data_IF_544400861794
#
_entry.id   IF_544400861794
#
_cell.length_a   1.000
_cell.length_b   1.000
_cell.length_c   1.000
_cell.angle_alpha   90.00
_cell.angle_beta   90.00
_cell.angle_gamma   90.00
#
_symmetry.space_group_name_H-M   'P 1'
#
loop_
_entity.id
_entity.type
_entity.pdbx_description
1 polymer ?
#
# COMPACT_ATOMS: atom_id res chain seq x y z
N UNK A 1 77.74 9.66 -10.97
CA UNK A 1 76.37 8.68 -11.70
C UNK A 1 75.41 8.75 -10.75
N UNK A 2 74.08 9.61 -10.54
CA UNK A 2 72.93 9.11 -10.10
C UNK A 2 72.41 8.36 -10.45
N UNK A 3 71.91 7.44 -9.35
CA UNK A 3 70.28 6.38 -9.81
C UNK A 3 69.71 6.30 -8.23
N UNK A 4 68.95 7.06 -7.96
CA UNK A 4 68.02 6.85 -6.91
C UNK A 4 67.11 5.72 -7.65
N UNK A 5 66.81 4.81 -6.47
CA UNK A 5 65.55 4.18 -6.69
C UNK A 5 64.88 3.90 -6.19
N UNK A 6 63.85 4.96 -6.30
CA UNK A 6 62.29 4.89 -6.18
C UNK A 6 61.40 3.70 -6.09
N UNK A 7 61.33 3.12 -5.23
CA UNK A 7 60.20 2.09 -5.28
C UNK A 7 59.00 2.77 -5.17
N UNK A 8 58.83 2.87 -6.38
CA UNK A 8 57.27 3.67 -6.70
C UNK A 8 56.38 2.19 -6.11
N UNK A 9 55.70 2.27 -4.78
CA UNK A 9 54.86 1.96 -4.74
C UNK A 9 53.63 2.07 -4.86
N UNK A 10 52.64 1.46 -6.27
CA UNK A 10 51.21 1.74 -6.85
C UNK A 10 50.58 1.25 -5.92
N UNK A 11 49.70 2.02 -4.77
CA UNK A 11 48.57 2.13 -4.19
C UNK A 11 47.16 2.05 -4.91
N UNK A 12 46.87 0.40 -5.67
CA UNK A 12 45.96 0.47 -6.79
C UNK A 12 44.71 0.85 -5.07
N UNK A 13 43.94 1.91 -5.23
CA UNK A 13 43.01 1.97 -4.91
C UNK A 13 41.64 1.57 -5.88
N UNK A 14 40.98 0.31 -5.14
CA UNK A 14 39.74 -0.35 -6.20
C UNK A 14 38.67 0.29 -5.54
N UNK A 15 38.08 1.26 -5.94
CA UNK A 15 36.97 2.23 -6.10
C UNK A 15 35.57 1.33 -6.74
N UNK A 16 35.44 0.31 -5.55
CA UNK A 16 34.21 -0.41 -5.66
C UNK A 16 32.64 0.74 -6.03
N UNK A 17 32.21 0.84 -7.54
CA UNK A 17 31.16 1.46 -7.52
C UNK A 17 29.92 0.79 -7.27
N UNK A 18 29.51 0.56 -5.88
CA UNK A 18 28.10 -0.08 -5.98
C UNK A 18 26.91 0.38 -6.47
N UNK A 19 26.58 0.21 -8.19
CA UNK A 19 25.92 0.51 -9.00
C UNK A 19 24.68 -0.60 -8.46
N UNK A 20 24.42 0.08 -7.36
CA UNK A 20 22.84 -0.55 -6.37
C UNK A 20 21.84 0.12 -7.52
N UNK A 21 21.18 -1.34 -8.01
CA UNK A 21 19.79 -1.53 -9.20
C UNK A 21 18.95 -0.82 -8.15
N UNK A 22 18.46 0.82 -7.84
CA UNK A 22 17.67 1.28 -7.58
C UNK A 22 16.71 0.70 -8.31
N UNK A 23 15.45 -0.24 -7.87
CA UNK A 23 14.40 -0.16 -8.58
C UNK A 23 13.00 0.65 -8.52
N UNK A 24 12.77 1.53 -9.72
CA UNK A 24 11.76 2.42 -9.56
C UNK A 24 10.59 1.98 -8.61
N UNK A 25 10.80 3.18 -8.08
CA UNK A 25 9.53 2.96 -6.73
C UNK A 25 8.41 3.54 -7.52
N UNK A 26 7.04 2.60 -6.79
CA UNK A 26 5.98 3.19 -7.18
C UNK A 26 5.47 4.60 -7.35
N UNK A 27 4.98 5.48 -7.91
CA UNK A 27 4.55 6.66 -7.72
C UNK A 27 2.86 6.14 -7.47
N UNK A 28 1.83 7.19 -7.32
CA UNK A 28 0.42 7.40 -7.23
C UNK A 28 -0.08 7.14 -8.27
N UNK A 29 0.53 6.99 -9.63
CA UNK A 29 -0.05 6.51 -10.57
C UNK A 29 -0.34 4.75 -10.70
N UNK A 30 0.27 4.17 -10.02
CA UNK A 30 -0.06 3.06 -10.03
C UNK A 30 -1.49 2.60 -9.32
N UNK A 31 -2.05 3.38 -8.50
CA UNK A 31 -3.45 3.33 -7.53
C UNK A 31 -4.33 2.89 -8.90
N UNK A 32 -4.66 4.00 -9.67
CA UNK A 32 -5.40 3.32 -10.88
C UNK A 32 -5.34 2.77 -11.41
N UNK A 33 -3.65 1.72 -11.78
CA UNK A 33 -4.11 0.81 -11.97
C UNK A 33 -4.41 -1.03 -11.20
N UNK A 34 -4.20 -0.83 -10.25
CA UNK A 34 -4.69 -1.61 -9.14
C UNK A 34 -5.52 -1.22 -8.24
N UNK A 35 -6.32 -0.58 -7.97
CA UNK A 35 -7.63 -0.16 -7.41
C UNK A 35 -8.35 -1.42 -8.49
N UNK A 36 -9.59 -1.69 -7.01
CA UNK A 36 -10.57 -2.13 -7.08
C UNK A 36 -11.26 -1.69 -8.48
N UNK A 37 -11.95 -2.59 -9.42
CA UNK A 37 -12.86 -1.87 -10.96
C UNK A 37 -13.65 -2.31 -10.46
N UNK A 38 -15.00 -1.98 -11.51
CA UNK A 38 -16.60 -2.29 -11.16
C UNK A 38 -16.88 -4.05 -11.36
N UNK A 39 -15.97 -4.33 -11.85
CA UNK A 39 -16.09 -6.60 -12.64
C UNK A 39 -15.08 -7.31 -11.77
N UNK A 40 -14.72 -6.47 -10.19
CA UNK A 40 -14.37 -6.97 -9.02
C UNK A 40 -15.15 -6.62 -8.39
N UNK A 41 -16.13 -6.34 -8.44
CA UNK A 41 -16.99 -5.90 -6.89
C UNK A 41 -18.35 -7.07 -7.01
N UNK A 42 -18.56 -8.03 -5.53
CA UNK A 42 -18.81 -9.22 -5.76
C UNK A 42 -20.12 -9.21 -6.18
N UNK A 43 -21.10 -10.13 -6.44
CA UNK A 43 -22.46 -10.34 -6.91
C UNK A 43 -23.26 -9.57 -5.22
N UNK A 44 -24.46 -8.90 -5.38
CA UNK A 44 -24.64 -8.04 -4.29
C UNK A 44 -24.44 -6.83 -3.35
N UNK A 45 -23.03 -6.65 -4.22
CA UNK A 45 -22.29 -5.70 -3.23
C UNK A 45 -22.29 -4.38 -4.40
N UNK A 46 -21.74 -3.24 -4.25
CA UNK A 46 -21.36 -1.92 -4.50
C UNK A 46 -20.72 -0.93 -3.96
N UNK A 47 -19.93 -0.07 -4.79
CA UNK A 47 -19.17 0.96 -4.22
C UNK A 47 -19.68 1.33 -2.82
N UNK A 48 -19.38 1.62 -2.19
CA UNK A 48 -20.09 2.15 -1.18
C UNK A 48 -20.62 3.62 -1.08
N UNK A 49 -21.67 4.42 -0.83
CA UNK A 49 -22.21 5.86 -0.72
C UNK A 49 -21.35 5.97 0.76
N UNK A 50 -20.61 7.23 0.43
CA UNK A 50 -20.40 8.40 1.69
C UNK A 50 -21.33 9.12 2.34
N UNK A 51 -21.88 8.61 3.72
CA UNK A 51 -22.87 9.39 4.44
C UNK A 51 -22.72 10.74 4.63
N UNK A 52 -23.78 11.69 5.11
CA UNK A 52 -23.62 13.30 4.82
C UNK A 52 -22.78 13.47 5.73
N UNK A 53 -22.62 12.73 7.25
CA UNK A 53 -21.47 12.64 7.84
C UNK A 53 -20.26 13.07 7.93
N UNK A 54 -20.12 11.99 6.91
CA UNK A 54 -18.82 11.49 6.66
C UNK A 54 -18.38 12.22 5.44
N UNK A 55 -18.59 13.08 4.92
CA UNK A 55 -18.02 14.16 3.72
C UNK A 55 -17.12 14.96 4.28
N UNK A 56 -16.82 15.56 5.53
CA UNK A 56 -16.24 16.49 5.45
C UNK A 56 -14.58 15.44 5.90
N UNK A 57 -14.40 14.43 5.62
CA UNK A 57 -13.59 13.59 5.44
C UNK A 57 -12.83 12.85 4.71
N UNK A 58 -14.63 12.24 3.82
CA UNK A 58 -13.98 11.12 2.94
C UNK A 58 -14.87 11.85 1.69
N UNK A 59 -14.65 12.38 0.61
CA UNK A 59 -14.98 13.33 -1.08
C UNK A 59 -16.18 12.31 -1.44
N UNK A 60 -15.83 11.19 -1.98
CA UNK A 60 -15.96 9.93 -2.49
C UNK A 60 -15.61 8.89 -2.32
N UNK A 61 -16.09 7.65 -3.15
CA UNK A 61 -15.83 6.36 -3.11
C UNK A 61 -15.66 5.69 -4.41
N UNK A 62 -14.93 5.25 -5.29
CA UNK A 62 -13.50 4.98 -4.71
C UNK A 62 -12.63 6.63 -4.37
N UNK A 63 -11.64 6.83 -3.46
CA UNK A 63 -11.02 8.05 -3.69
C UNK A 63 -9.41 8.24 -2.80
N UNK A 64 -8.93 8.68 -3.67
CA UNK A 64 -7.19 9.07 -2.96
C UNK A 64 -7.33 10.06 -1.95
N UNK A 65 -6.99 10.16 -0.93
CA UNK A 65 -7.12 10.67 0.18
C UNK A 65 -6.13 11.91 -0.24
N UNK A 66 -6.64 13.09 0.66
CA UNK A 66 -5.65 14.11 0.99
C UNK A 66 -4.84 14.24 2.14
N UNK A 67 -3.96 14.77 2.48
CA UNK A 67 -3.01 14.88 3.32
C UNK A 67 -3.60 15.13 4.45
N UNK A 68 -4.55 16.01 4.52
CA UNK A 68 -5.47 15.89 6.02
C UNK A 68 -5.97 14.90 6.85
N UNK A 69 -6.77 13.71 5.48
CA UNK A 69 -7.32 12.39 5.57
C UNK A 69 -6.71 11.54 5.89
N UNK A 70 -5.38 11.67 5.36
CA UNK A 70 -4.41 10.49 5.42
C UNK A 70 -3.47 10.42 6.99
N UNK A 71 -3.41 12.21 7.53
CA UNK A 71 -3.07 12.21 9.41
C UNK A 71 -3.76 11.73 9.69
N UNK A 72 -5.70 12.09 9.67
CA UNK A 72 -6.23 11.56 10.39
C UNK A 72 -6.57 9.97 10.71
N UNK A 73 -6.64 9.49 9.26
CA UNK A 73 -6.72 8.24 8.70
C UNK A 73 -5.83 6.80 9.07
N UNK A 74 -4.47 7.31 9.35
CA UNK A 74 -3.26 6.42 8.62
C UNK A 74 -3.28 5.16 10.33
N UNK A 75 -3.30 6.03 11.40
CA UNK A 75 -3.57 5.26 12.66
C UNK A 75 -4.91 5.00 13.08
N UNK A 76 -5.65 4.68 12.45
CA UNK A 76 -7.18 4.43 12.54
C UNK A 76 -7.35 3.17 11.73
N UNK A 77 -6.59 3.30 10.46
CA UNK A 77 -6.61 1.59 9.61
C UNK A 77 -5.77 0.55 10.42
N UNK A 78 -4.81 1.17 10.91
CA UNK A 78 -4.03 0.17 11.56
C UNK A 78 -3.60 0.96 12.82
N UNK A 79 -2.97 -0.02 13.68
CA UNK A 79 -2.38 0.64 15.31
C UNK A 79 -1.26 1.41 15.26
N UNK A 80 -0.76 1.93 15.78
CA UNK A 80 0.65 2.69 15.57
C UNK A 80 0.84 3.26 13.87
N UNK A 81 0.31 3.33 13.31
CA UNK A 81 0.26 3.85 11.28
C UNK A 81 1.19 5.46 11.49
N UNK A 82 1.80 5.47 11.01
CA UNK A 82 2.48 7.02 11.03
C UNK A 82 2.18 7.40 10.03
N UNK A 83 1.53 8.54 10.00
CA UNK A 83 1.10 9.22 8.45
C UNK A 83 2.30 10.32 7.52
N UNK A 84 3.31 10.49 8.21
CA UNK A 84 4.08 11.08 7.95
C UNK A 84 5.08 10.09 6.73
N UNK A 85 5.30 8.80 6.76
CA UNK A 85 5.76 8.07 6.17
C UNK A 85 4.72 7.57 5.04
N UNK A 86 3.86 8.15 4.80
CA UNK A 86 3.11 7.72 3.62
C UNK A 86 2.72 8.68 2.92
N UNK A 87 2.81 8.25 1.01
CA UNK A 87 2.91 9.46 0.51
C UNK A 87 1.60 9.69 0.06
N UNK A 88 1.12 8.52 -0.48
CA UNK A 88 -0.24 8.56 -0.79
C UNK A 88 -0.85 7.42 -0.24
N UNK A 89 -2.30 7.58 -0.64
CA UNK A 89 -3.87 6.52 0.56
C UNK A 89 -5.07 6.57 -0.48
N UNK A 90 -4.98 5.70 -1.18
CA UNK A 90 -6.02 5.50 -1.96
C UNK A 90 -6.94 4.38 -0.81
N UNK A 91 -8.38 4.83 -0.83
CA UNK A 91 -9.40 3.68 -0.14
C UNK A 91 -10.40 3.52 -1.29
N UNK A 92 -10.66 2.33 -0.83
CA UNK A 92 -11.84 1.95 -1.95
C UNK A 92 -12.98 1.17 -0.84
N UNK A 93 -14.06 1.91 -0.82
CA UNK A 93 -15.17 0.68 -0.14
C UNK A 93 -16.28 0.52 -0.79
N UNK A 94 -16.33 -1.35 -0.39
CA UNK A 94 -17.69 -1.85 -0.83
C UNK A 94 -18.90 -2.36 -0.40
N UNK A 95 -19.79 -1.64 -0.58
CA UNK A 95 -21.05 -2.49 0.90
C UNK A 95 -22.26 -3.38 -0.03
N UNK A 96 -22.54 -4.00 0.83
CA UNK A 96 -23.84 -4.92 0.49
C UNK A 96 -25.17 -3.82 -0.05
N UNK A 97 -25.72 -3.71 -1.40
CA UNK A 97 -26.51 -3.49 -1.81
C UNK A 97 -28.07 -3.10 -0.83
N UNK A 98 -27.73 -3.92 -0.02
CA UNK A 98 -29.21 -3.50 0.80
C UNK A 98 -28.68 -1.99 2.30
N UNK A 99 -27.44 -2.10 2.31
CA UNK A 99 -27.09 -1.28 3.41
C UNK A 99 -25.80 -0.90 2.92
N UNK A 100 -25.97 0.37 1.57
CA UNK A 100 -25.44 1.11 0.81
C UNK A 100 -23.93 2.15 1.87
N UNK A 101 -24.37 2.49 2.45
CA UNK A 101 -23.45 3.21 3.82
C UNK A 101 -22.59 1.92 4.58
N UNK A 102 -22.52 1.13 4.55
CA UNK A 102 -21.56 0.57 5.55
C UNK A 102 -20.37 0.53 4.64
N UNK A 103 -19.71 -0.30 5.56
CA UNK A 103 -17.95 -0.90 4.84
C UNK A 103 -17.54 -2.46 4.99
N UNK A 104 -18.78 -3.02 4.23
CA UNK A 104 -18.38 -4.36 4.78
C UNK A 104 -17.29 -4.82 3.84
N UNK A 105 -16.76 -4.62 3.00
CA UNK A 105 -15.12 -4.49 2.47
C UNK A 105 -14.46 -3.33 1.93
N UNK A 106 -13.35 -3.02 2.61
CA UNK A 106 -12.60 -2.03 2.48
C UNK A 106 -11.12 -2.72 1.96
N UNK A 107 -10.95 -1.72 1.12
CA UNK A 107 -9.10 -1.60 0.45
C UNK A 107 -8.79 -0.42 0.21
N UNK A 108 -7.37 -0.60 1.20
CA UNK A 108 -6.54 0.34 1.15
C UNK A 108 -5.30 0.31 0.28
N UNK A 109 -4.77 1.27 -0.25
CA UNK A 109 -3.64 1.30 -0.82
C UNK A 109 -2.58 2.34 -0.54
N UNK A 110 -2.13 1.86 -0.17
CA UNK A 110 -0.46 3.09 0.57
C UNK A 110 0.69 2.85 -0.28
N UNK A 111 0.93 4.10 -0.70
CA UNK A 111 2.27 4.25 -1.42
C UNK A 111 2.92 5.33 -0.13
N UNK A 112 4.13 4.69 0.38
CA UNK A 112 5.25 5.04 1.01
C UNK A 112 6.26 6.08 0.45
N UNK A 113 6.52 6.47 1.54
CA UNK A 113 7.78 7.99 0.81
C UNK A 113 9.04 7.01 0.37
N UNK A 114 9.18 5.85 0.70
CA UNK A 114 10.54 5.39 0.46
C UNK A 114 10.82 3.93 0.72
N UNK A 115 11.38 2.80 0.36
CA UNK A 115 11.25 1.50 1.14
C UNK A 115 11.78 1.19 2.65
N UNK A 116 12.64 1.86 3.02
CA UNK A 116 12.97 2.22 4.60
C UNK A 116 11.16 2.95 5.42
N UNK A 117 10.47 3.30 4.98
CA UNK A 117 9.20 3.95 5.39
C UNK A 117 8.26 2.63 5.17
N UNK A 118 7.90 1.78 4.15
CA UNK A 118 7.21 0.81 3.72
C UNK A 118 7.94 -0.02 4.15
N UNK A 119 8.87 -1.25 4.58
CA UNK A 119 9.51 -1.52 6.12
C UNK A 119 8.93 -1.18 7.58
N UNK A 120 9.05 -0.21 8.19
CA UNK A 120 8.45 0.12 8.92
C UNK A 120 7.08 0.15 9.62
N UNK A 121 6.65 0.46 8.14
CA UNK A 121 4.85 0.30 8.10
C UNK A 121 3.97 -1.00 8.10
N UNK A 122 5.12 -1.79 7.22
CA UNK A 122 4.16 -2.57 6.85
C UNK A 122 4.99 -4.36 8.30
N UNK A 123 5.74 -4.06 8.47
CA UNK A 123 5.87 -5.09 9.89
C UNK A 123 4.54 -4.48 10.74
N UNK A 124 3.83 -3.05 11.31
CA UNK A 124 2.58 -3.00 11.57
C UNK A 124 1.54 -3.29 10.80
N UNK A 125 1.26 -3.53 9.85
CA UNK A 125 0.48 -4.17 8.76
C UNK A 125 0.28 -5.15 8.90
N UNK A 126 1.40 -6.22 8.69
CA UNK A 126 1.34 -7.30 9.03
C UNK A 126 0.95 -8.16 10.26
N UNK A 127 1.52 -6.90 11.52
CA UNK A 127 1.30 -7.86 12.88
C UNK A 127 -0.45 -7.61 12.91
N UNK A 128 -1.00 -6.67 12.62
CA UNK A 128 -2.18 -5.98 12.72
C UNK A 128 -3.17 -7.24 11.94
N UNK A 129 -2.50 -7.20 10.74
CA UNK A 129 -3.46 -8.17 9.56
C UNK A 129 -3.20 -9.98 10.35
N UNK A 130 -1.89 -10.01 10.83
CA UNK A 130 -1.89 -11.44 11.19
C UNK A 130 -3.03 -11.96 12.63
N UNK A 131 -3.24 -10.53 13.61
CA UNK A 131 -4.31 -10.70 14.53
C UNK A 131 -5.42 -10.83 13.96
N UNK A 132 -5.86 -10.20 12.95
CA UNK A 132 -7.05 -10.48 11.95
C UNK A 132 -7.41 -11.22 10.93
N UNK A 133 -6.43 -12.09 10.86
CA UNK A 133 -6.08 -13.67 9.83
C UNK A 133 -7.44 -14.00 8.82
N UNK A 134 -8.57 -13.82 9.93
CA UNK A 134 -9.31 -14.18 9.20
C UNK A 134 -10.60 -13.38 8.16
N UNK A 135 -9.94 -12.28 8.35
CA UNK A 135 -10.98 -11.15 7.77
C UNK A 135 -10.41 -10.26 6.97
N UNK A 136 -8.70 -10.33 6.63
CA UNK A 136 -7.38 -9.31 6.49
C UNK A 136 -6.71 -10.24 5.51
N UNK A 137 -5.72 -9.30 4.42
CA UNK A 137 -4.89 -9.29 3.72
C UNK A 137 -4.32 -8.28 3.49
N UNK A 138 -2.96 -8.77 3.27
CA UNK A 138 -1.93 -7.51 2.81
C UNK A 138 -1.56 -8.04 1.54
N UNK A 139 -0.77 -7.16 0.46
CA UNK A 139 0.09 -7.52 -0.42
C UNK A 139 1.07 -6.36 -0.40
N UNK A 140 1.92 -6.87 -0.66
CA UNK A 140 3.42 -5.99 -0.19
C UNK A 140 4.25 -6.06 -1.64
N UNK A 141 4.69 -4.86 -2.01
CA UNK A 141 5.81 -4.83 -3.64
C UNK A 141 6.22 -3.38 -3.41
N UNK A 142 7.53 -3.56 -2.98
CA UNK A 142 8.66 -2.60 -2.95
C UNK A 142 7.93 -1.28 -1.95
N UNK A 143 7.92 0.17 -2.29
CA UNK A 143 7.29 0.89 -1.42
C UNK A 143 5.67 1.06 -1.23
N UNK A 144 5.18 -0.37 -1.95
CA UNK A 144 3.40 -0.52 -1.85
C UNK A 144 2.89 -1.36 -0.91
N UNK A 145 1.74 -1.35 -0.43
CA UNK A 145 0.82 -1.92 0.37
C UNK A 145 -0.39 -1.85 0.03
N UNK A 146 -1.08 -3.03 -0.43
CA UNK A 146 -2.64 -3.03 -0.48
C UNK A 146 -2.89 -3.88 0.83
N UNK A 147 -3.95 -3.22 1.48
CA UNK A 147 -4.56 -4.07 2.27
C UNK A 147 -5.86 -3.95 2.50
N UNK A 148 -6.56 -5.11 2.31
CA UNK A 148 -7.73 -5.76 2.24
C UNK A 148 -8.40 -5.92 3.64
N UNK A 149 -9.77 -5.70 3.91
CA UNK A 149 -10.45 -5.59 5.22
C UNK A 149 -11.67 -6.22 4.89
N UNK A 150 -12.81 -7.15 5.79
CA UNK A 150 -13.88 -7.46 5.71
C UNK A 150 -14.09 -7.32 7.42
N UNK A 151 -15.85 -6.66 7.28
CA UNK A 151 -15.98 -6.56 8.58
C UNK A 151 -16.56 -7.98 8.99
N UNK A 152 -16.97 -8.90 8.29
CA UNK A 152 -17.43 -10.40 8.30
C UNK A 152 -16.49 -11.00 7.91
N UNK A 153 -16.34 -12.35 8.79
CA UNK A 153 -15.35 -13.34 8.31
C UNK A 153 -16.02 -14.36 7.35
N UNK A 154 -17.04 -14.04 6.94
CA UNK A 154 -18.09 -14.92 5.32
C UNK A 154 -17.78 -14.20 4.44
N UNK A 155 -17.42 -13.05 4.60
CA UNK A 155 -16.91 -12.08 3.26
C UNK A 155 -15.20 -12.36 3.08
N UNK A 156 -14.89 -13.29 3.68
CA UNK A 156 -12.92 -12.79 3.05
C UNK A 156 -12.62 -13.65 1.92
N UNK A 157 -13.56 -14.63 2.08
CA UNK A 157 -13.79 -14.89 0.04
C UNK A 157 -13.44 -13.64 -1.21
N UNK A 158 -14.17 -12.96 -1.01
CA UNK A 158 -14.36 -12.24 -1.68
C UNK A 158 -13.13 -10.74 -1.58
N UNK A 159 -12.28 -10.76 -0.69
CA UNK A 159 -11.06 -10.15 -0.36
C UNK A 159 -9.81 -11.09 -1.26
N UNK A 160 -10.34 -11.96 -0.65
CA UNK A 160 -9.38 -13.63 -1.78
C UNK A 160 -8.98 -12.96 -3.14
N UNK A 161 -10.09 -13.40 -3.58
CA UNK A 161 -10.16 -13.07 -4.98
C UNK A 161 -9.88 -11.71 -5.15
N UNK A 162 -10.17 -10.57 -5.00
CA UNK A 162 -10.20 -9.43 -5.17
C UNK A 162 -8.61 -9.14 -5.08
N UNK A 163 -7.75 -10.05 -4.23
CA UNK A 163 -6.61 -9.91 -4.19
C UNK A 163 -5.75 -10.80 -4.72
N UNK A 164 -5.88 -12.05 -5.29
CA UNK A 164 -5.51 -12.67 -6.24
C UNK A 164 -5.24 -11.78 -7.79
N UNK A 165 -6.68 -11.03 -8.00
CA UNK A 165 -6.79 -10.18 -9.29
C UNK A 165 -5.31 -9.33 -8.80
N UNK A 166 -5.01 -8.30 -7.98
CA UNK A 166 -4.65 -7.49 -7.52
C UNK A 166 -2.88 -8.04 -7.55
N UNK A 167 -2.27 -9.46 -7.37
CA UNK A 167 -1.39 -9.63 -6.72
C UNK A 167 -1.07 -9.98 -8.59
N UNK A 168 -1.51 -10.44 -9.40
CA UNK A 168 -1.52 -10.51 -10.52
C UNK A 168 -1.47 -9.32 -11.65
N UNK A 169 -1.68 -8.33 -11.30
CA UNK A 169 -1.58 -7.04 -11.85
C UNK A 169 -0.56 -7.02 -11.78
N UNK A 170 -0.10 -6.46 -10.26
CA UNK A 170 1.60 -5.86 -10.05
C UNK A 170 2.25 -7.00 -10.62
N UNK A 171 2.31 -8.37 -10.28
CA UNK A 171 3.46 -8.91 -11.28
C UNK A 171 3.80 -8.95 -12.72
N UNK A 172 3.11 -8.24 -13.27
CA UNK A 172 2.55 -7.84 -14.72
C UNK A 172 3.56 -6.34 -14.77
N UNK A 173 3.53 -5.61 -13.69
CA UNK A 173 4.58 -4.63 -13.64
C UNK A 173 5.67 -4.56 -13.04
#
# INVERSE_FOLDING_TARGET
>A
MKRYSLLATSIITVVTVFIGSTSTMYSSSIIEKIKPTTEEIPEGYMFGQVPGFAQSLLKTNPWNLDQAAIKKLTNRIYPGGEYTKVSDLHMTIIANKRNPYGDDIVCYIFIFKNEKSAQEELIKINEHVGYNSDRSIVIEKKNLAVYLCVDSVKDFEHIREISETIKKRLETM
#
